data_IF_479865107030
#
_entry.id   IF_479865107030
#
_cell.length_a   1.000
_cell.length_b   1.000
_cell.length_c   1.000
_cell.angle_alpha   90.00
_cell.angle_beta   90.00
_cell.angle_gamma   90.00
#
_symmetry.space_group_name_H-M   'P 1'
#
loop_
_entity.id
_entity.type
_entity.pdbx_description
1 polymer ?
#
# COMPACT_ATOMS: atom_id res chain seq x y z
N UNK A 1 -49.36 -52.31 22.75
CA UNK A 1 -48.23 -51.10 23.52
C UNK A 1 -47.10 -51.55 22.80
N UNK A 2 -46.88 -51.89 21.50
CA UNK A 2 -45.50 -52.09 21.06
C UNK A 2 -44.86 -51.06 19.54
N UNK A 3 -45.89 -50.36 19.32
CA UNK A 3 -45.65 -49.62 18.07
C UNK A 3 -45.34 -47.73 17.97
N UNK A 4 -45.20 -47.70 19.07
CA UNK A 4 -44.60 -46.00 19.92
C UNK A 4 -43.28 -45.80 19.89
N UNK A 5 -42.30 -47.43 20.25
CA UNK A 5 -40.73 -46.87 20.02
C UNK A 5 -40.48 -46.78 19.05
N UNK A 6 -40.73 -47.20 18.08
CA UNK A 6 -40.01 -47.97 16.40
C UNK A 6 -40.29 -46.16 15.97
N UNK A 7 -41.17 -45.57 16.03
CA UNK A 7 -41.51 -43.83 15.65
C UNK A 7 -40.68 -42.64 16.37
N UNK A 8 -39.94 -42.91 17.10
CA UNK A 8 -39.23 -41.71 18.08
C UNK A 8 -37.33 -42.27 17.49
N UNK A 9 -36.98 -43.08 17.39
CA UNK A 9 -35.96 -43.69 16.49
C UNK A 9 -35.81 -43.09 15.11
N UNK A 10 -37.09 -43.36 14.47
CA UNK A 10 -36.53 -42.47 13.10
C UNK A 10 -36.61 -41.02 12.77
N UNK A 11 -36.99 -40.53 13.77
CA UNK A 11 -37.27 -39.01 13.27
C UNK A 11 -35.76 -38.52 13.86
N UNK A 12 -35.16 -39.03 15.15
CA UNK A 12 -34.01 -38.66 15.88
C UNK A 12 -33.13 -38.26 14.70
N UNK A 13 -32.85 -39.44 13.54
CA UNK A 13 -31.44 -39.54 12.81
C UNK A 13 -31.99 -38.77 11.41
N UNK A 14 -33.14 -38.00 11.18
CA UNK A 14 -33.16 -37.04 10.24
C UNK A 14 -33.00 -35.77 10.57
N UNK A 15 -32.97 -35.70 12.32
CA UNK A 15 -32.44 -34.17 12.94
C UNK A 15 -31.18 -33.61 12.88
N UNK A 16 -30.07 -34.95 13.04
CA UNK A 16 -29.11 -35.18 12.95
C UNK A 16 -28.28 -34.51 11.52
N UNK A 17 -29.08 -35.09 10.29
CA UNK A 17 -28.63 -34.52 8.97
C UNK A 17 -28.63 -33.00 8.38
N UNK A 18 -29.72 -32.89 8.87
CA UNK A 18 -30.10 -31.01 8.23
C UNK A 18 -29.08 -30.39 8.95
N UNK A 19 -28.26 -30.59 9.80
CA UNK A 19 -27.28 -29.34 10.53
C UNK A 19 -25.98 -29.15 9.85
N UNK A 20 -25.65 -30.21 9.31
CA UNK A 20 -24.21 -30.16 8.33
C UNK A 20 -24.04 -29.61 7.33
N UNK A 21 -25.15 -28.87 6.37
CA UNK A 21 -25.03 -28.04 5.75
C UNK A 21 -25.05 -26.39 5.56
N UNK A 22 -24.81 -25.55 6.77
CA UNK A 22 -24.70 -24.45 6.98
C UNK A 22 -23.20 -24.36 6.76
N UNK A 23 -22.73 -24.52 5.82
CA UNK A 23 -22.02 -23.52 4.27
C UNK A 23 -21.03 -22.72 5.37
N UNK A 24 -19.66 -22.58 4.56
CA UNK A 24 -18.67 -21.76 4.70
C UNK A 24 -19.01 -20.72 3.68
N UNK A 25 -20.37 -19.81 3.63
CA UNK A 25 -20.30 -18.71 2.40
C UNK A 25 -20.22 -17.41 2.70
N UNK A 26 -19.53 -16.99 3.94
CA UNK A 26 -19.34 -16.01 4.56
C UNK A 26 -17.94 -15.52 4.07
N UNK A 27 -16.77 -16.56 4.14
CA UNK A 27 -15.51 -16.22 4.01
C UNK A 27 -15.62 -15.38 2.59
N UNK A 28 -15.83 -15.32 1.22
CA UNK A 28 -15.78 -14.66 -0.08
C UNK A 28 -16.25 -13.51 0.09
N UNK A 29 -17.49 -12.63 0.89
CA UNK A 29 -17.90 -11.64 0.54
C UNK A 29 -16.32 -10.94 1.04
N UNK A 30 -15.56 -10.90 2.32
CA UNK A 30 -14.82 -9.60 2.92
C UNK A 30 -13.95 -9.74 1.82
N UNK A 31 -13.06 -10.95 1.02
CA UNK A 31 -12.04 -10.49 0.52
C UNK A 31 -12.57 -9.72 -0.98
N UNK A 32 -13.60 -10.02 -1.44
CA UNK A 32 -13.62 -8.79 -2.54
C UNK A 32 -14.21 -7.87 -2.34
N UNK A 33 -14.49 -7.30 -1.05
CA UNK A 33 -14.48 -6.01 -0.80
C UNK A 33 -13.41 -5.19 -0.60
N UNK A 34 -12.65 -5.83 -0.01
CA UNK A 34 -10.91 -5.30 0.40
C UNK A 34 -9.96 -5.07 -0.77
N UNK A 35 -10.23 -5.67 -1.85
CA UNK A 35 -9.73 -5.59 -3.20
C UNK A 35 -10.39 -4.32 -3.72
N UNK A 36 -11.87 -3.87 -3.82
CA UNK A 36 -12.58 -2.83 -4.40
C UNK A 36 -11.88 -1.87 -3.40
N UNK A 37 -12.37 -2.05 -2.38
CA UNK A 37 -11.45 -0.50 -1.40
C UNK A 37 -10.32 -0.52 -1.72
N UNK A 38 -8.96 -1.61 -1.76
CA UNK A 38 -7.50 -0.97 -2.11
C UNK A 38 -7.43 -0.43 -3.61
N UNK A 39 -8.74 -0.85 -4.73
CA UNK A 39 -8.54 -0.30 -6.18
C UNK A 39 -8.98 1.34 -6.10
N UNK A 40 -10.34 1.65 -4.71
CA UNK A 40 -10.70 2.59 -4.33
C UNK A 40 -9.25 3.74 -3.40
N UNK A 41 -8.74 2.90 -2.99
CA UNK A 41 -7.57 3.69 -2.29
C UNK A 41 -6.81 4.33 -3.60
N UNK A 42 -6.20 3.52 -4.43
CA UNK A 42 -5.32 3.74 -5.52
C UNK A 42 -5.84 5.10 -6.29
N UNK A 43 -7.32 4.64 -6.77
CA UNK A 43 -7.80 5.61 -7.56
C UNK A 43 -7.86 6.86 -7.03
N UNK A 44 -8.33 7.30 -5.76
CA UNK A 44 -8.35 8.35 -4.93
C UNK A 44 -7.26 8.90 -4.73
N UNK A 45 -6.16 8.09 -4.69
CA UNK A 45 -4.90 8.70 -4.59
C UNK A 45 -4.03 9.64 -5.59
N UNK A 46 -4.73 8.82 -6.52
CA UNK A 46 -4.48 9.32 -7.99
C UNK A 46 -4.71 11.22 -8.67
N UNK A 47 -6.52 10.89 -8.00
CA UNK A 47 -7.78 11.72 -8.39
C UNK A 47 -6.76 12.75 -7.67
N UNK A 48 -6.36 12.79 -6.35
CA UNK A 48 -5.97 13.83 -5.04
C UNK A 48 -4.86 14.05 -5.61
N UNK A 49 -3.75 13.47 -5.99
CA UNK A 49 -2.14 13.92 -6.23
C UNK A 49 -2.88 14.51 -8.01
N UNK A 50 -3.18 14.42 -8.54
CA UNK A 50 -3.67 15.02 -9.80
C UNK A 50 -4.58 16.16 -9.66
N UNK A 51 -5.39 16.55 -8.96
CA UNK A 51 -5.95 17.84 -8.50
C UNK A 51 -4.75 18.51 -7.91
N UNK A 52 -4.15 18.23 -6.74
CA UNK A 52 -2.78 18.74 -5.97
C UNK A 52 -2.02 19.43 -7.05
N UNK A 53 -1.69 19.00 -8.35
CA UNK A 53 -0.91 19.08 -9.68
C UNK A 53 -1.46 20.39 -10.26
N UNK A 54 -2.45 20.55 -10.81
CA UNK A 54 -3.16 21.49 -10.96
C UNK A 54 -3.86 22.55 -10.24
N UNK A 55 -4.14 22.82 -9.39
CA UNK A 55 -4.25 23.63 -8.10
C UNK A 55 -3.12 24.26 -7.58
N UNK A 56 -2.23 23.65 -7.73
CA UNK A 56 -0.67 24.44 -6.61
C UNK A 56 0.30 24.77 -7.93
N UNK A 57 0.09 24.73 -9.42
CA UNK A 57 0.93 24.68 -10.49
C UNK A 57 1.85 26.26 -10.40
N UNK A 58 0.89 26.81 -9.44
CA UNK A 58 1.58 28.55 -9.49
C UNK A 58 2.03 28.77 -8.05
N UNK A 59 2.45 27.62 -7.09
CA UNK A 59 3.08 28.09 -5.59
C UNK A 59 4.45 27.75 -5.76
N UNK A 60 5.05 28.14 -4.81
CA UNK A 60 6.36 27.55 -4.48
C UNK A 60 6.99 26.03 -4.04
N UNK A 61 7.85 25.02 -4.44
CA UNK A 61 8.30 23.67 -4.50
C UNK A 61 7.72 23.35 -2.77
N UNK A 62 8.14 24.59 -1.95
CA UNK A 62 7.61 24.90 -0.39
C UNK A 62 5.80 24.32 -0.20
N UNK A 63 5.39 25.05 -0.28
CA UNK A 63 3.76 25.08 -0.59
C UNK A 63 3.48 24.43 -0.93
N UNK A 64 3.70 23.87 -2.53
CA UNK A 64 3.27 22.45 -2.44
C UNK A 64 3.98 21.06 -1.76
N UNK A 65 4.72 21.32 -1.43
CA UNK A 65 5.21 19.94 -0.13
C UNK A 65 4.06 19.97 0.85
N UNK A 66 4.30 21.10 1.42
CA UNK A 66 3.28 21.13 2.62
C UNK A 66 1.65 20.82 2.10
N UNK A 67 1.03 20.98 1.18
CA UNK A 67 0.30 20.75 0.50
C UNK A 67 -0.28 18.83 0.67
N UNK A 68 0.92 18.70 -0.45
CA UNK A 68 0.73 17.10 -0.49
C UNK A 68 1.32 15.92 0.41
N UNK A 69 1.86 16.41 1.98
CA UNK A 69 2.30 15.71 2.70
C UNK A 69 1.30 15.03 3.09
N UNK A 70 0.11 15.79 3.60
CA UNK A 70 -1.26 14.60 3.98
C UNK A 70 -1.57 14.02 3.62
N UNK A 71 -1.91 14.06 2.47
CA UNK A 71 -2.25 12.75 0.95
C UNK A 71 -1.24 12.23 0.78
N UNK A 72 0.09 11.84 1.02
CA UNK A 72 0.88 10.84 1.03
C UNK A 72 0.69 10.02 2.33
N UNK A 73 0.90 10.83 3.78
CA UNK A 73 0.76 10.31 4.73
C UNK A 73 -0.66 9.21 5.23
N UNK A 74 -2.09 9.85 4.34
CA UNK A 74 -2.94 9.24 4.24
C UNK A 74 -3.02 7.89 3.50
N UNK A 75 -2.37 7.65 2.44
CA UNK A 75 -2.54 6.39 1.80
C UNK A 75 -1.41 5.41 2.38
N UNK A 76 -0.01 5.69 2.32
CA UNK A 76 1.05 5.13 2.66
C UNK A 76 1.26 4.67 4.27
N UNK A 77 2.03 3.14 4.11
CA UNK A 77 2.42 3.18 5.26
C UNK A 77 3.33 2.99 5.89
N UNK A 78 4.05 4.56 6.13
CA UNK A 78 5.33 5.08 6.04
C UNK A 78 6.69 4.08 7.06
N UNK A 79 5.28 3.70 8.52
CA UNK A 79 6.54 2.93 9.41
C UNK A 79 7.04 1.13 8.85
N UNK A 80 5.61 1.03 8.17
CA UNK A 80 5.93 -0.73 7.45
C UNK A 80 7.26 -0.18 6.33
N UNK A 81 7.15 0.71 5.33
CA UNK A 81 8.45 0.94 4.62
C UNK A 81 9.71 1.61 4.85
N UNK A 82 9.45 2.64 6.63
CA UNK A 82 10.96 2.59 6.54
C UNK A 82 11.25 1.44 7.40
N UNK A 83 10.59 0.46 8.08
CA UNK A 83 10.88 -0.83 8.73
C UNK A 83 11.53 -1.19 7.70
N UNK A 84 10.72 -1.83 6.38
CA UNK A 84 10.96 -2.29 5.49
C UNK A 84 12.80 -2.16 4.51
N UNK A 85 13.10 -1.05 4.37
CA UNK A 85 14.17 -0.49 4.22
C UNK A 85 15.63 -0.36 4.90
N UNK A 86 15.39 -0.58 6.23
CA UNK A 86 16.33 -0.40 6.69
C UNK A 86 16.85 -1.57 7.56
N UNK A 87 15.48 -2.45 7.72
CA UNK A 87 15.87 -4.43 7.89
C UNK A 87 16.70 -4.48 9.07
N UNK A 88 17.14 -4.74 9.62
CA UNK A 88 17.63 -5.24 11.18
C UNK A 88 17.98 -4.17 11.40
N UNK A 89 18.88 -3.14 10.82
CA UNK A 89 18.84 -1.90 11.74
C UNK A 89 17.60 -1.15 12.27
N UNK A 90 16.55 -1.67 11.69
CA UNK A 90 15.25 -0.82 12.59
C UNK A 90 14.74 -1.00 14.09
N UNK A 91 15.20 -2.82 14.63
CA UNK A 91 15.12 -2.66 15.75
C UNK A 91 16.46 -2.66 16.69
N UNK A 92 17.28 -1.77 16.07
CA UNK A 92 18.75 -1.39 16.91
C UNK A 92 18.49 0.09 17.04
N UNK A 93 17.23 1.04 15.90
CA UNK A 93 17.32 1.97 16.22
C UNK A 93 16.23 2.54 17.19
N UNK A 94 16.74 3.97 18.10
CA UNK A 94 15.92 4.74 19.21
C UNK A 94 14.45 5.21 18.32
N UNK A 95 13.51 5.17 19.65
CA UNK A 95 12.50 5.58 18.72
C UNK A 95 12.42 7.50 18.23
N UNK A 96 13.19 8.01 18.63
CA UNK A 96 13.52 9.17 17.56
C UNK A 96 14.24 8.87 16.90
N UNK A 97 15.72 7.95 16.43
CA UNK A 97 15.88 8.08 15.05
C UNK A 97 14.79 7.50 14.36
N UNK A 98 13.90 6.48 14.91
CA UNK A 98 13.04 6.47 13.99
C UNK A 98 11.48 7.11 12.91
N UNK A 99 11.45 7.90 14.20
CA UNK A 99 10.17 8.78 13.54
C UNK A 99 11.70 9.62 12.52
N UNK A 100 12.43 10.33 12.73
CA UNK A 100 12.98 11.27 12.03
C UNK A 100 13.19 10.74 10.76
N UNK A 101 13.70 9.19 10.93
CA UNK A 101 13.57 8.62 9.44
C UNK A 101 12.48 8.16 8.43
N UNK A 102 11.03 7.72 9.04
CA UNK A 102 10.05 8.20 8.46
C UNK A 102 9.77 9.34 7.92
N UNK A 103 10.33 10.31 8.77
CA UNK A 103 9.60 11.49 8.03
C UNK A 103 11.08 11.97 6.75
N UNK A 104 12.44 11.34 6.91
CA UNK A 104 13.28 11.98 5.94
C UNK A 104 12.75 11.40 4.84
N UNK A 105 12.21 9.46 4.98
CA UNK A 105 11.37 9.31 3.85
C UNK A 105 10.32 9.29 2.61
N UNK A 106 9.24 10.24 3.68
CA UNK A 106 8.32 10.91 3.63
C UNK A 106 9.22 12.24 2.90
N UNK A 107 9.77 12.85 2.87
CA UNK A 107 10.35 13.87 2.04
C UNK A 107 10.78 13.49 0.78
N UNK A 108 11.44 12.36 1.16
CA UNK A 108 11.98 11.93 -0.61
C UNK A 108 10.48 11.15 -1.28
N UNK A 109 9.71 10.69 -0.86
CA UNK A 109 8.21 10.15 -1.28
C UNK A 109 7.82 11.68 -2.01
N UNK A 110 7.67 13.02 -1.38
CA UNK A 110 7.19 13.99 -1.62
C UNK A 110 8.30 14.89 -3.08
N UNK A 111 9.48 14.56 -2.54
CA UNK A 111 10.67 15.38 -3.81
C UNK A 111 10.21 14.66 -5.07
N UNK A 112 10.20 12.99 -5.51
CA UNK A 112 9.52 12.14 -6.04
C UNK A 112 8.20 13.03 -6.69
N UNK A 113 7.36 13.10 -6.21
CA UNK A 113 5.82 13.08 -6.25
C UNK A 113 6.17 14.50 -7.14
N UNK A 114 6.91 15.50 -6.75
CA UNK A 114 7.15 16.96 -7.44
C UNK A 114 8.00 17.28 -8.25
N UNK A 115 9.19 15.89 -8.50
CA UNK A 115 9.71 16.60 -9.80
C UNK A 115 8.85 16.00 -10.98
N UNK A 116 7.81 14.79 -10.77
CA UNK A 116 7.36 14.26 -11.91
C UNK A 116 5.73 14.96 -12.01
N UNK A 117 5.23 15.97 -11.24
CA UNK A 117 3.91 16.76 -10.55
C UNK A 117 3.10 17.01 -12.28
N UNK A 118 3.64 17.52 -12.89
CA UNK A 118 3.40 18.22 -14.12
C UNK A 118 3.33 17.03 -15.12
N UNK A 119 3.49 15.72 -15.24
CA UNK A 119 3.55 15.01 -15.70
C UNK A 119 2.10 13.88 -14.98
N UNK A 120 2.02 13.82 -14.34
CA UNK A 120 1.48 13.37 -13.33
C UNK A 120 -0.16 13.73 -13.33
N UNK A 121 -0.29 15.43 -13.36
CA UNK A 121 -1.87 15.96 -13.65
C UNK A 121 -2.06 15.26 -15.50
N UNK A 122 -1.14 14.99 -16.26
CA UNK A 122 -1.74 14.65 -17.58
C UNK A 122 -1.83 12.99 -17.80
N UNK A 123 -1.55 12.39 -17.05
CA UNK A 123 -1.48 10.86 -17.19
C UNK A 123 -2.91 10.52 -16.90
N UNK A 124 -3.28 9.36 -17.45
CA UNK A 124 -4.66 8.11 -16.60
C UNK A 124 -3.99 7.26 -16.72
N UNK A 125 -4.47 6.34 -15.53
CA UNK A 125 -4.20 5.10 -14.85
C UNK A 125 -5.86 4.14 -15.08
N UNK A 126 -5.00 3.16 -15.54
CA UNK A 126 -5.89 1.92 -15.73
C UNK A 126 -5.72 0.64 -14.77
N UNK A 127 -6.31 0.31 -13.93
CA UNK A 127 -6.64 -1.18 -13.14
C UNK A 127 -6.60 -2.31 -14.09
N UNK A 128 -5.84 -3.22 -14.05
CA UNK A 128 -5.91 -4.06 -15.15
C UNK A 128 -6.07 -5.56 -14.09
N UNK A 129 -5.91 -5.89 -13.21
CA UNK A 129 -5.48 -7.31 -12.44
C UNK A 129 -5.68 -6.69 -11.46
N UNK A 130 -6.50 -7.36 -9.72
CA UNK A 130 -6.38 -7.05 -8.80
C UNK A 130 -6.97 -8.97 -8.22
N UNK A 131 -5.72 -8.89 -7.16
CA UNK A 131 -5.72 -10.29 -6.19
C UNK A 131 -5.24 -10.19 -5.05
N UNK A 132 -5.71 -11.25 -4.15
CA UNK A 132 -4.65 -11.35 -2.97
C UNK A 132 -3.29 -12.22 -3.31
N UNK A 133 -2.52 -11.94 -2.58
CA UNK A 133 -1.37 -12.56 -1.99
C UNK A 133 -1.08 -13.20 -0.54
N UNK A 134 -1.45 -14.59 -0.06
CA UNK A 134 -1.48 -14.77 1.16
C UNK A 134 -2.90 -14.23 1.71
N UNK A 135 -3.19 -13.90 2.92
CA UNK A 135 -3.80 -13.74 3.72
C UNK A 135 -4.05 -12.50 3.87
N UNK A 136 -3.20 -11.37 3.52
CA UNK A 136 -3.30 -9.97 4.00
C UNK A 136 -3.10 -8.69 2.58
N UNK A 137 -2.03 -9.12 1.57
CA UNK A 137 -1.37 -8.05 0.95
C UNK A 137 -2.69 -8.55 -0.31
N UNK A 138 -2.42 -7.50 -0.92
CA UNK A 138 -3.83 -7.15 -1.88
C UNK A 138 -2.76 -6.22 -2.96
N UNK A 139 -2.63 -7.09 -3.94
CA UNK A 139 -1.85 -7.08 -5.41
C UNK A 139 -2.89 -6.15 -6.51
N UNK A 140 -2.62 -5.14 -7.05
CA UNK A 140 -3.61 -4.04 -7.88
C UNK A 140 -1.99 -3.78 -9.02
N UNK A 141 -2.36 -4.71 -10.21
CA UNK A 141 -1.50 -4.17 -11.28
C UNK A 141 -2.20 -3.45 -12.49
N UNK A 142 -1.94 -2.28 -12.66
CA UNK A 142 -2.44 -1.38 -13.52
C UNK A 142 -1.76 -0.61 -14.55
N UNK A 143 -1.67 0.21 -15.53
CA UNK A 143 -1.12 0.87 -16.30
C UNK A 143 -0.93 2.15 -16.32
N UNK A 144 -0.37 3.41 -16.51
CA UNK A 144 -0.14 4.85 -16.48
C UNK A 144 0.16 4.93 -18.59
N UNK A 145 -1.05 5.75 -18.88
CA UNK A 145 -0.88 6.23 -20.15
C UNK A 145 -1.39 7.65 -20.12
N UNK A 146 -0.45 7.87 -21.21
CA UNK A 146 -0.28 9.30 -21.61
C UNK A 146 -1.40 9.54 -22.19
N UNK A 147 -2.19 10.43 -22.27
CA UNK A 147 -3.43 10.94 -22.77
C UNK A 147 -3.34 11.20 -24.44
N UNK A 148 -1.98 11.91 -24.89
CA UNK A 148 -1.92 12.21 -25.72
C UNK A 148 -1.31 10.61 -27.01
N UNK A 149 -1.39 9.39 -26.36
CA UNK A 149 -0.62 8.35 -26.29
C UNK A 149 0.60 7.96 -27.84
N UNK A 150 1.26 9.24 -27.09
CA UNK A 150 2.85 8.90 -28.22
C UNK A 150 4.01 8.80 -27.45
N UNK A 151 3.79 7.97 -25.93
CA UNK A 151 4.10 7.36 -25.35
C UNK A 151 4.07 5.81 -24.78
N UNK A 152 4.62 4.52 -24.54
CA UNK A 152 4.42 3.15 -24.26
C UNK A 152 3.59 3.55 -23.01
N UNK A 153 2.07 2.64 -22.07
CA UNK A 153 1.82 2.62 -20.96
C UNK A 153 3.02 2.10 -19.99
N UNK A 154 3.02 2.80 -19.01
CA UNK A 154 3.70 2.38 -18.06
C UNK A 154 3.29 1.16 -16.96
N UNK A 155 3.71 0.53 -16.37
CA UNK A 155 2.96 -0.93 -16.07
C UNK A 155 3.56 -0.54 -14.34
N UNK A 156 2.43 -0.62 -13.36
CA UNK A 156 2.70 -0.25 -11.99
C UNK A 156 2.03 -1.60 -11.61
N UNK A 157 2.51 -2.01 -10.39
CA UNK A 157 1.93 -2.87 -9.19
C UNK A 157 2.45 -2.31 -8.37
N UNK A 158 0.52 -2.14 -7.46
CA UNK A 158 0.70 -1.57 -6.15
C UNK A 158 0.55 -2.68 -5.25
N UNK A 159 1.21 -2.77 -4.06
CA UNK A 159 1.18 -3.83 -3.04
C UNK A 159 0.41 -2.82 -1.71
N UNK A 160 -0.63 -3.16 -1.10
CA UNK A 160 -1.48 -3.19 -0.13
C UNK A 160 -1.81 -3.77 0.92
N UNK A 161 -1.78 -3.44 2.32
CA UNK A 161 -2.38 -4.11 2.97
C UNK A 161 -3.30 -3.31 3.83
N UNK A 162 -4.55 -4.34 4.53
CA UNK A 162 -5.57 -3.65 5.49
C UNK A 162 -4.72 -4.04 6.68
N UNK A 163 -4.54 -2.82 7.47
CA UNK A 163 -4.37 -2.16 9.31
C UNK A 163 -5.16 -3.19 9.99
N UNK A 164 -4.52 -2.97 11.22
CA UNK A 164 -5.57 -3.28 12.30
C UNK A 164 -6.98 -2.73 12.31
N UNK A 165 -6.85 -1.26 12.28
CA UNK A 165 -7.72 0.08 12.47
C UNK A 165 -8.65 -0.37 10.91
N UNK A 166 -8.38 -1.75 10.17
CA UNK A 166 -9.20 -1.77 8.83
C UNK A 166 -9.09 -0.65 7.67
N UNK A 167 -8.16 0.27 8.06
CA UNK A 167 -7.15 1.05 6.67
C UNK A 167 -6.22 0.34 6.22
N UNK A 168 -7.07 0.65 4.49
CA UNK A 168 -5.92 -0.19 3.18
C UNK A 168 -5.00 1.23 3.23
N UNK A 169 -3.72 0.43 3.39
CA UNK A 169 -2.53 1.32 2.98
C UNK A 169 -1.62 0.52 2.08
N UNK A 170 -0.86 1.57 1.37
CA UNK A 170 0.21 0.99 -0.23
C UNK A 170 1.16 0.70 1.08
N UNK A 171 2.15 -0.20 0.84
CA UNK A 171 3.11 -1.07 1.36
C UNK A 171 4.11 -0.34 0.41
N UNK A 172 4.21 -0.55 -1.24
CA UNK A 172 5.15 -0.82 -2.16
C UNK A 172 4.37 -0.50 -3.28
N UNK A 173 5.12 0.21 -4.25
CA UNK A 173 4.78 0.67 -5.59
C UNK A 173 6.30 -0.18 -6.03
N UNK A 174 5.74 -0.77 -7.69
CA UNK A 174 6.51 -1.30 -8.51
C UNK A 174 5.88 -0.67 -9.78
N UNK A 175 7.30 0.00 -10.37
CA UNK A 175 7.31 0.29 -11.58
C UNK A 175 7.98 -0.11 -12.34
N UNK A 176 7.60 -0.66 -13.96
CA UNK A 176 8.38 -1.08 -14.62
C UNK A 176 9.18 -2.47 -13.98
N UNK A 177 8.52 -3.09 -12.97
CA UNK A 177 9.01 -4.51 -12.19
C UNK A 177 9.89 -4.19 -11.12
N UNK A 178 10.04 -2.65 -11.03
CA UNK A 178 11.47 -2.25 -9.60
C UNK A 178 10.47 -1.50 -8.81
N UNK A 179 10.56 -2.10 -7.82
CA UNK A 179 10.18 -1.82 -6.36
C UNK A 179 10.73 -0.92 -5.75
N UNK A 180 9.62 0.45 -5.28
CA UNK A 180 10.53 1.39 -4.45
C UNK A 180 11.36 0.99 -3.18
N UNK A 181 10.61 0.19 -3.02
CA UNK A 181 11.16 -0.28 -1.31
C UNK A 181 12.67 -1.09 -1.66
N UNK A 182 12.48 -2.02 -2.85
CA UNK A 182 13.36 -2.72 -2.92
C UNK A 182 15.03 -2.05 -3.54
N UNK A 183 14.40 -0.82 -3.91
CA UNK A 183 15.64 0.06 -4.42
C UNK A 183 16.21 1.22 -2.97
N UNK A 184 15.32 1.77 -2.34
CA UNK A 184 15.50 2.31 -1.20
C UNK A 184 16.60 1.81 -0.58
N UNK A 185 15.80 0.34 -0.23
CA UNK A 185 16.57 -0.68 0.47
C UNK A 185 18.27 -1.06 0.36
N UNK A 186 18.38 -0.63 -0.95
CA UNK A 186 20.13 -1.39 -1.23
C UNK A 186 20.29 -0.05 -1.14
N UNK A 187 20.30 1.17 -0.85
CA UNK A 187 20.76 2.22 -0.28
C UNK A 187 21.38 2.57 0.92
N UNK A 188 19.79 2.32 1.72
CA UNK A 188 20.07 2.51 2.64
C UNK A 188 20.71 0.96 3.84
N UNK A 189 20.96 0.07 3.10
CA UNK A 189 21.24 -0.83 4.02
C UNK A 189 22.80 -0.55 3.32
N UNK A 190 23.32 0.02 2.70
CA UNK A 190 24.83 0.17 2.07
C UNK A 190 25.16 1.42 3.01
N UNK A 191 24.31 2.81 3.13
CA UNK A 191 24.85 3.19 4.35
C UNK A 191 24.77 2.80 5.71
N UNK A 192 23.79 2.67 6.11
CA UNK A 192 24.16 1.59 7.38
C UNK A 192 24.91 0.58 7.56
N UNK A 193 25.55 -0.02 6.59
CA UNK A 193 26.59 -0.91 7.03
C UNK A 193 27.66 0.00 6.89
N UNK A 194 28.04 0.91 5.97
CA UNK A 194 29.15 1.65 6.32
C UNK A 194 29.19 2.38 7.19
N UNK A 195 28.33 2.74 8.14
CA UNK A 195 28.46 3.69 8.96
C UNK A 195 28.12 3.03 10.34
N UNK A 196 27.86 1.67 10.60
CA UNK A 196 28.18 0.95 11.54
C UNK A 196 26.36 0.95 12.25
N UNK A 197 25.36 1.58 11.24
CA UNK A 197 24.15 1.71 11.98
C UNK A 197 23.85 3.34 12.36
N UNK A 198 24.94 4.06 11.79
CA UNK A 198 24.47 5.26 12.31
C UNK A 198 23.15 5.86 11.39
N UNK A 199 22.01 6.07 12.64
CA UNK A 199 20.75 6.73 11.92
C UNK A 199 20.84 8.18 11.21
N UNK A 200 21.59 8.69 12.03
CA UNK A 200 21.60 10.68 11.51
C UNK A 200 22.65 10.20 10.93
N UNK A 201 23.62 9.83 10.15
CA UNK A 201 24.58 9.92 9.00
C UNK A 201 23.52 9.59 7.90
N UNK A 202 22.96 8.39 7.75
CA UNK A 202 21.58 8.19 7.05
C UNK A 202 21.08 9.36 6.95
N UNK A 203 20.37 9.60 7.26
CA UNK A 203 18.96 10.69 7.36
C UNK A 203 19.77 11.86 7.04
N UNK A 204 21.10 12.31 6.85
CA UNK A 204 21.80 13.83 6.63
C UNK A 204 22.19 13.18 4.66
N UNK A 205 22.54 11.94 4.68
CA UNK A 205 22.55 11.58 3.13
C UNK A 205 21.12 11.67 2.46
N UNK A 206 20.45 11.45 2.92
CA UNK A 206 18.85 11.71 2.40
C UNK A 206 18.54 13.14 1.80
N UNK A 207 18.87 13.97 3.08
CA UNK A 207 18.25 15.31 2.66
C UNK A 207 19.47 16.11 1.30
N UNK A 208 20.61 15.49 1.40
CA UNK A 208 21.35 15.92 0.63
C UNK A 208 20.93 15.98 -0.61
N UNK A 209 20.37 14.59 -1.23
CA UNK A 209 19.55 14.49 -2.18
C UNK A 209 18.67 15.08 -2.84
N UNK A 210 18.63 16.30 -2.02
CA UNK A 210 17.37 17.51 -2.95
C UNK A 210 18.19 18.18 -3.87
#
# INVERSE_FOLDING_TARGET
>A
MKNLKNYWNKTKKIFVFLFLFISPLFVHSSYSDDIKNGEHVIQELITKTQKHALDTIHLSSEERSKKITPIIEQYFNLNFMAKATTGSFWNKATNEEKIKYELALLDQIINTVEEHLNTLATLSYKPIKSEFRGKKLIYITGAIEDKSKKKPPINLLWKLSKGKDEAIKILDLEIEGISLIRSHKSETMSILRKNKGDFNNLIERLKIKK
#
